data_IF_902438810836
#
_entry.id   IF_902438810836
#
_cell.length_a   1.000
_cell.length_b   1.000
_cell.length_c   1.000
_cell.angle_alpha   90.00
_cell.angle_beta   90.00
_cell.angle_gamma   90.00
#
_symmetry.space_group_name_H-M   'P 1'
#
loop_
_entity.id
_entity.type
_entity.pdbx_description
1 polymer ?
#
# COMPACT_ATOMS: atom_id res chain seq x y z
N UNK A 1 -0.70 -12.58 -14.93
CA UNK A 1 -1.06 -13.70 -16.40
C UNK A 1 -0.39 -13.59 -17.00
N UNK A 2 -0.15 -12.43 -17.69
CA UNK A 2 0.39 -12.79 -18.96
C UNK A 2 1.71 -12.76 -19.40
N UNK A 3 2.45 -13.13 -18.38
CA UNK A 3 3.70 -13.87 -18.28
C UNK A 3 3.72 -15.66 -18.97
N UNK A 4 2.91 -16.19 -18.20
CA UNK A 4 2.38 -17.28 -18.24
C UNK A 4 1.42 -17.42 -19.70
N UNK A 5 1.02 -16.61 -20.46
CA UNK A 5 0.32 -16.86 -21.64
C UNK A 5 0.70 -16.07 -22.74
N UNK A 6 2.68 -15.82 -22.37
CA UNK A 6 3.46 -15.22 -23.24
C UNK A 6 2.85 -13.90 -23.87
N UNK A 7 2.12 -12.63 -23.34
CA UNK A 7 1.73 -11.34 -23.49
C UNK A 7 3.09 -10.98 -23.40
N UNK A 8 3.07 -9.57 -24.27
CA UNK A 8 3.93 -8.71 -23.50
C UNK A 8 3.79 -7.89 -22.10
N UNK A 9 4.98 -7.53 -22.06
CA UNK A 9 5.13 -7.46 -20.22
C UNK A 9 4.74 -5.47 -20.31
N UNK A 10 3.88 -5.05 -19.71
CA UNK A 10 3.84 -3.64 -19.68
C UNK A 10 4.20 -3.60 -18.06
N UNK A 11 4.01 -1.99 -18.02
CA UNK A 11 4.35 -1.59 -16.90
C UNK A 11 3.64 -1.64 -15.57
N UNK A 12 2.18 -2.27 -16.15
CA UNK A 12 1.15 -2.41 -15.21
C UNK A 12 0.88 -4.32 -15.26
N UNK A 13 2.18 -4.81 -15.35
CA UNK A 13 2.54 -6.05 -14.52
C UNK A 13 2.66 -5.84 -13.50
N UNK A 14 3.36 -4.95 -12.86
CA UNK A 14 4.25 -4.77 -11.60
C UNK A 14 2.93 -4.37 -10.79
N UNK A 15 2.02 -3.57 -11.04
CA UNK A 15 0.69 -3.39 -10.35
C UNK A 15 -0.08 -5.02 -10.47
N UNK A 16 0.48 -5.80 -10.74
CA UNK A 16 -0.56 -7.05 -10.43
C UNK A 16 0.41 -7.49 -9.81
N UNK A 17 1.57 -7.64 -9.49
CA UNK A 17 3.10 -8.39 -8.43
C UNK A 17 2.30 -7.36 -6.88
N UNK A 18 2.44 -6.30 -7.34
CA UNK A 18 2.11 -5.31 -6.06
C UNK A 18 0.32 -5.97 -5.39
N UNK A 19 -0.49 -6.11 -5.78
CA UNK A 19 -1.43 -6.71 -5.33
C UNK A 19 -1.29 -8.52 -4.83
N UNK A 20 -0.69 -8.97 -5.34
CA UNK A 20 -0.61 -10.53 -4.72
C UNK A 20 0.35 -10.08 -3.55
N UNK A 21 1.75 -9.11 -3.63
CA UNK A 21 1.93 -9.11 -2.60
C UNK A 21 1.31 -8.42 -1.41
N UNK A 22 0.76 -7.55 -1.77
CA UNK A 22 -0.85 -6.97 -0.85
C UNK A 22 -0.95 -7.80 0.10
N UNK A 23 -2.15 -8.37 -1.01
CA UNK A 23 -2.72 -9.92 -0.08
C UNK A 23 -1.95 -10.81 0.78
N UNK A 24 -0.78 -10.98 0.26
CA UNK A 24 0.07 -11.61 1.27
C UNK A 24 0.72 -11.00 2.24
N UNK A 25 0.75 -9.90 2.57
CA UNK A 25 1.29 -8.96 3.66
C UNK A 25 0.19 -8.80 4.55
N UNK A 26 -1.15 -8.72 3.96
CA UNK A 26 -2.32 -8.56 4.92
C UNK A 26 -2.78 -9.77 6.06
N UNK A 27 -2.57 -11.29 4.55
CA UNK A 27 -3.11 -12.51 5.20
C UNK A 27 -2.54 -13.50 5.86
N UNK A 28 -0.86 -13.06 5.63
CA UNK A 28 0.43 -14.15 5.42
C UNK A 28 0.40 -15.33 4.42
N UNK A 29 -0.76 -15.29 3.70
CA UNK A 29 -0.51 -16.44 2.60
C UNK A 29 -0.89 -16.17 1.79
N UNK A 30 -0.17 -16.60 0.70
CA UNK A 30 -0.34 -16.48 -1.19
C UNK A 30 -1.98 -16.79 -1.79
N UNK A 31 -2.40 -15.43 -2.28
CA UNK A 31 -3.60 -15.82 -3.14
C UNK A 31 -4.04 -16.61 -4.07
N UNK A 32 -3.13 -17.11 -4.50
CA UNK A 32 -2.98 -18.42 -5.70
C UNK A 32 -2.33 -19.87 -5.44
N UNK A 33 -2.18 -19.96 -4.23
CA UNK A 33 -1.08 -21.03 -3.44
C UNK A 33 -1.98 -22.01 -3.84
N UNK A 34 -2.06 -23.18 -3.84
CA UNK A 34 -2.27 -24.83 -4.25
C UNK A 34 -2.04 -25.89 -3.97
N UNK A 35 -2.08 -26.80 -3.69
CA UNK A 35 -0.73 -27.83 -3.31
C UNK A 35 -0.05 -28.44 -4.04
N UNK A 36 -0.70 -28.48 -5.57
CA UNK A 36 0.25 -28.91 -6.31
C UNK A 36 0.57 -27.57 -7.03
N UNK A 37 1.73 -27.66 -8.44
CA UNK A 37 2.23 -26.02 -9.12
C UNK A 37 1.27 -26.26 -10.22
N UNK A 38 0.24 -27.65 -11.04
CA UNK A 38 -0.57 -27.19 -12.15
C UNK A 38 -1.70 -26.37 -11.46
N UNK A 39 -2.24 -26.52 -10.51
CA UNK A 39 -3.46 -25.80 -9.57
C UNK A 39 -3.01 -24.64 -9.29
N UNK A 40 -1.69 -24.62 -8.96
CA UNK A 40 -1.30 -22.98 -8.60
C UNK A 40 -1.50 -22.14 -9.64
N UNK A 41 -0.44 -22.93 -10.87
CA UNK A 41 -0.06 -22.30 -12.29
C UNK A 41 -1.96 -22.14 -12.87
N UNK A 42 -2.86 -22.78 -12.90
CA UNK A 42 -3.87 -22.57 -13.47
C UNK A 42 -4.76 -21.62 -12.73
N UNK A 43 -4.57 -21.86 -11.07
CA UNK A 43 -5.26 -20.32 -10.28
C UNK A 43 -4.87 -18.97 -10.44
N UNK A 44 -3.52 -18.58 -10.90
CA UNK A 44 -3.11 -17.39 -11.93
C UNK A 44 -3.61 -17.32 -12.86
N UNK A 45 -3.62 -18.50 -13.82
CA UNK A 45 -4.25 -18.14 -15.21
C UNK A 45 -5.38 -17.91 -15.38
N UNK A 46 -6.04 -18.58 -14.69
CA UNK A 46 -7.83 -18.14 -14.65
C UNK A 46 -8.56 -17.79 -13.33
N UNK A 47 -7.55 -16.40 -12.96
CA UNK A 47 -7.45 -15.43 -11.66
C UNK A 47 -8.32 -16.09 -10.69
N UNK A 48 -7.99 -17.08 -10.40
CA UNK A 48 -9.15 -18.14 -9.04
C UNK A 48 -8.63 -17.48 -7.38
N UNK A 49 -9.08 -16.15 -7.13
CA UNK A 49 -8.70 -15.51 -6.07
C UNK A 49 -9.93 -15.72 -5.22
N UNK A 50 -9.64 -15.41 -3.43
CA UNK A 50 -10.66 -15.95 -2.97
C UNK A 50 -10.49 -14.78 -1.56
N UNK A 51 -11.55 -14.21 -0.86
CA UNK A 51 -11.01 -13.60 0.23
C UNK A 51 -11.95 -13.36 0.99
N UNK A 52 -11.40 -14.99 1.88
CA UNK A 52 -12.23 -15.84 3.04
C UNK A 52 -12.27 -15.01 4.38
N UNK A 53 -13.37 -14.94 5.16
CA UNK A 53 -13.75 -13.98 6.34
C UNK A 53 -12.51 -13.95 7.25
N UNK A 54 -12.44 -15.53 7.28
CA UNK A 54 -11.15 -15.79 8.58
C UNK A 54 -9.88 -15.14 8.05
N UNK A 55 -9.53 -14.69 6.74
CA UNK A 55 -8.14 -14.11 6.56
C UNK A 55 -8.29 -12.30 6.86
N UNK A 56 -9.51 -11.77 6.13
CA UNK A 56 -9.82 -10.82 6.15
C UNK A 56 -10.92 -9.89 6.99
N UNK A 57 -11.26 -10.86 8.20
CA UNK A 57 -12.15 -9.96 9.21
C UNK A 57 -11.76 -8.76 10.04
N UNK A 58 -10.21 -8.84 10.19
CA UNK A 58 -9.87 -7.86 10.51
C UNK A 58 -9.43 -6.24 9.39
N UNK A 59 -9.31 -6.99 8.50
CA UNK A 59 -8.70 -5.95 6.76
C UNK A 59 -9.93 -5.08 6.57
N UNK A 60 -9.36 -4.08 6.07
CA UNK A 60 -10.23 -2.94 5.74
C UNK A 60 -10.99 -3.36 4.19
N UNK A 61 -12.10 -2.99 4.34
CA UNK A 61 -12.65 -3.17 3.14
C UNK A 61 -12.03 -2.39 1.72
N UNK A 62 -11.33 -1.32 2.09
CA UNK A 62 -11.05 -0.89 0.97
C UNK A 62 -9.62 -1.48 0.61
N UNK A 63 -8.95 -1.81 1.70
CA UNK A 63 -7.74 -2.95 1.38
C UNK A 63 -8.37 -3.95 0.55
N UNK A 64 -8.98 -4.07 0.31
CA UNK A 64 -10.20 -5.58 0.54
C UNK A 64 -10.40 -4.99 -1.36
N UNK A 65 -10.56 -3.73 -1.75
CA UNK A 65 -11.10 -2.97 -2.50
C UNK A 65 -9.83 -2.94 -4.00
N UNK A 66 -8.80 -2.20 -3.06
CA UNK A 66 -7.78 -1.90 -3.52
C UNK A 66 -7.06 -3.28 -4.34
N UNK A 67 -6.42 -4.76 -3.68
CA UNK A 67 -6.55 -5.83 -3.75
C UNK A 67 -7.19 -6.15 -5.23
N UNK A 68 -8.77 -6.10 -5.39
CA UNK A 68 -9.04 -6.78 -6.53
C UNK A 68 -9.01 -5.71 -7.76
N UNK A 69 -8.70 -4.37 -7.56
CA UNK A 69 -8.19 -3.55 -8.92
C UNK A 69 -7.23 -4.41 -9.26
N UNK A 70 -6.17 -4.15 -8.53
CA UNK A 70 -4.72 -4.50 -9.03
C UNK A 70 -4.61 -5.79 -9.51
N UNK A 71 -5.32 -7.15 -9.09
CA UNK A 71 -5.42 -8.71 -9.45
C UNK A 71 -6.19 -9.03 -10.63
N UNK A 72 -6.02 -7.69 -11.53
CA UNK A 72 -7.24 -8.04 -13.34
C UNK A 72 -6.49 -8.89 -14.43
N UNK A 73 -7.05 -9.94 -14.95
CA UNK A 73 -5.90 -10.55 -15.89
C UNK A 73 -5.69 -9.71 -16.99
N UNK A 74 -6.26 -8.83 -17.55
CA UNK A 74 -6.21 -7.78 -18.58
C UNK A 74 -5.61 -6.65 -18.03
N UNK A 75 -4.08 -6.17 -18.30
CA UNK A 75 -3.26 -4.93 -17.96
C UNK A 75 -3.69 -3.80 -18.29
N UNK A 76 -4.54 -3.64 -19.38
CA UNK A 76 -5.32 -2.28 -19.83
C UNK A 76 -6.46 -1.54 -18.63
N UNK A 77 -6.89 -2.97 -18.10
CA UNK A 77 -7.87 -2.55 -16.92
C UNK A 77 -6.93 -2.78 -15.25
N UNK A 78 -6.12 -2.68 -15.53
CA UNK A 78 -5.60 -2.12 -13.90
C UNK A 78 -5.33 -0.53 -13.85
N UNK A 79 -5.29 0.02 -12.89
CA UNK A 79 -5.06 1.16 -12.66
C UNK A 79 -3.26 1.69 -12.67
N UNK A 80 -3.11 2.82 -13.31
CA UNK A 80 -1.43 3.04 -12.98
C UNK A 80 -0.57 3.24 -11.77
N UNK A 81 0.67 3.45 -11.58
CA UNK A 81 0.97 3.40 -9.88
C UNK A 81 0.38 4.15 -9.69
N UNK A 82 0.10 6.05 -10.06
CA UNK A 82 -0.15 6.77 -9.37
C UNK A 82 -0.99 7.03 -9.44
N UNK A 83 -2.30 6.28 -9.86
CA UNK A 83 -3.42 5.94 -9.45
C UNK A 83 -3.62 5.25 -7.89
N UNK A 84 -2.87 4.12 -7.81
CA UNK A 84 -2.90 3.62 -6.86
C UNK A 84 -2.66 3.97 -5.98
N UNK A 85 -1.45 5.05 -6.01
CA UNK A 85 -0.84 5.79 -4.74
C UNK A 85 -2.15 7.18 -4.18
N UNK A 86 -2.78 7.43 -5.46
CA UNK A 86 -4.49 7.96 -4.88
C UNK A 86 -5.28 7.62 -4.02
N UNK A 87 -5.35 5.83 -3.67
CA UNK A 87 -6.31 4.99 -3.68
C UNK A 87 -7.09 5.54 -1.88
N UNK A 88 -8.42 5.59 -2.10
CA UNK A 88 -8.75 5.83 -0.67
C UNK A 88 -8.58 5.27 0.34
N UNK A 89 -8.15 3.68 0.27
CA UNK A 89 -7.00 2.96 1.29
C UNK A 89 -6.19 3.64 1.75
N UNK A 90 -5.03 4.43 1.17
CA UNK A 90 -4.02 5.42 1.44
C UNK A 90 -4.26 6.79 2.13
N UNK A 91 -5.58 7.51 1.06
CA UNK A 91 -5.92 8.56 1.70
C UNK A 91 -7.36 8.73 2.99
N UNK A 92 -7.30 7.57 3.50
CA UNK A 92 -8.21 8.06 4.38
C UNK A 92 -7.07 8.55 5.57
N UNK A 93 -6.65 9.62 6.30
CA UNK A 93 -6.13 9.99 7.28
C UNK A 93 -7.37 10.05 8.60
N UNK A 94 -8.41 9.60 8.13
CA UNK A 94 -9.29 9.66 9.40
C UNK A 94 -9.01 8.58 10.49
N UNK A 95 -7.98 8.45 11.05
CA UNK A 95 -7.54 7.84 12.57
C UNK A 95 -9.27 6.69 12.56
N UNK A 96 -8.52 5.37 12.55
CA UNK A 96 -9.54 4.53 13.42
C UNK A 96 -8.32 4.23 14.32
N UNK A 97 -8.17 4.69 14.95
CA UNK A 97 -7.25 4.10 16.41
C UNK A 97 -7.94 3.29 17.30
N UNK A 98 -7.35 1.87 17.24
CA UNK A 98 -8.20 0.93 17.96
C UNK A 98 -8.02 1.44 19.79
N UNK A 99 -9.35 1.14 19.66
CA UNK A 99 -10.22 1.92 21.24
C UNK A 99 -9.62 1.19 21.96
N UNK A 100 -8.75 0.25 22.37
CA UNK A 100 -8.18 -0.58 23.59
C UNK A 100 -7.12 0.78 24.29
N UNK A 101 -6.76 1.59 23.98
CA UNK A 101 -5.68 2.03 24.43
C UNK A 101 -5.95 3.88 25.08
N UNK A 102 -7.46 4.01 24.50
CA UNK A 102 -7.99 5.64 25.47
C UNK A 102 -7.96 5.23 27.03
N UNK A 103 -7.47 4.21 28.18
CA UNK A 103 -7.56 4.50 29.52
C UNK A 103 -6.70 4.78 30.23
N UNK A 104 -5.56 5.36 29.96
CA UNK A 104 -4.65 5.42 30.98
C UNK A 104 -4.10 6.96 30.46
N UNK A 105 -4.04 7.38 31.91
CA UNK A 105 -3.79 9.00 31.80
C UNK A 105 -4.03 10.02 30.83
N UNK A 106 -4.59 10.96 31.21
CA UNK A 106 -4.36 12.23 32.28
C UNK A 106 -5.69 13.07 32.93
N UNK A 107 -5.30 12.87 34.31
CA UNK A 107 -6.32 13.71 35.15
C UNK A 107 -5.24 15.05 35.23
N UNK A 108 -5.11 16.14 35.20
CA UNK A 108 -4.58 16.99 35.38
C UNK A 108 -5.35 18.91 34.37
N UNK A 109 -5.88 18.80 35.66
CA UNK A 109 -5.99 20.55 36.27
C UNK A 109 -6.80 21.27 37.25
N UNK A 110 -6.53 22.17 37.49
CA UNK A 110 -5.79 23.39 37.35
C UNK A 110 -5.14 23.63 38.78
N UNK A 111 -3.98 24.16 38.81
CA UNK A 111 -3.05 25.10 39.37
C UNK A 111 -2.75 26.48 38.77
N UNK A 112 -3.02 28.08 39.13
CA UNK A 112 -3.39 28.73 38.21
C UNK A 112 -1.72 30.11 38.72
N UNK A 113 -0.71 30.02 37.84
CA UNK A 113 -0.42 31.29 38.48
C UNK A 113 1.19 32.12 37.17
N UNK A 114 0.35 32.92 36.75
CA UNK A 114 0.81 34.40 36.10
C UNK A 114 2.49 34.44 35.68
N UNK A 115 3.21 34.32 34.86
CA UNK A 115 4.21 35.69 34.59
C UNK A 115 4.00 35.55 33.53
N UNK A 116 3.38 37.07 32.67
CA UNK A 116 4.03 37.30 31.12
C UNK A 116 5.31 37.63 30.69
N UNK A 117 5.71 37.45 29.55
CA UNK A 117 6.80 38.69 28.58
C UNK A 117 7.39 38.49 27.45
N UNK A 118 6.71 38.59 26.63
CA UNK A 118 7.38 39.68 25.40
C UNK A 118 8.92 39.14 24.93
N UNK A 119 8.63 38.68 23.41
CA UNK A 119 10.09 39.12 22.74
C UNK A 119 9.90 38.19 21.27
N UNK A 120 9.35 38.92 20.22
CA UNK A 120 10.16 39.02 19.03
C UNK A 120 10.16 37.95 17.79
N UNK A 121 9.42 37.84 16.99
CA UNK A 121 9.98 37.78 15.81
C UNK A 121 10.47 36.70 14.88
N UNK A 122 9.77 36.09 13.76
CA UNK A 122 10.53 36.26 12.54
C UNK A 122 10.86 34.56 12.10
N UNK A 123 10.24 34.01 11.05
CA UNK A 123 9.90 32.73 10.15
C UNK A 123 11.06 33.28 9.34
N UNK A 124 11.66 32.32 8.87
CA UNK A 124 11.38 31.47 7.23
C UNK A 124 11.29 30.19 7.23
N UNK A 125 10.69 29.62 6.02
CA UNK A 125 10.34 28.51 5.39
C UNK A 125 11.87 28.08 4.48
N UNK A 126 11.80 26.32 4.20
CA UNK A 126 12.84 26.02 3.74
C UNK A 126 12.10 25.20 3.19
N UNK A 127 12.71 24.95 1.75
CA UNK A 127 12.15 24.74 0.70
C UNK A 127 12.74 22.69 0.79
N UNK A 128 11.87 22.19 0.19
CA UNK A 128 12.25 21.08 -0.24
C UNK A 128 13.14 21.02 -1.26
N UNK A 129 14.28 20.27 -1.46
CA UNK A 129 15.22 19.95 -2.55
C UNK A 129 15.05 18.85 -2.48
N UNK A 130 14.98 18.29 -3.83
CA UNK A 130 14.18 16.64 -4.56
C UNK A 130 16.59 16.83 -5.49
N UNK A 131 17.31 16.49 -4.47
CA UNK A 131 18.25 15.93 -5.77
C UNK A 131 18.20 14.80 -6.30
N UNK A 132 18.23 14.91 -7.14
CA UNK A 132 18.25 13.60 -8.52
C UNK A 132 19.74 13.32 -8.42
N UNK A 133 19.93 12.10 -8.18
CA UNK A 133 21.00 11.25 -8.87
C UNK A 133 21.34 11.21 -10.11
N UNK A 134 21.83 11.47 -11.38
CA UNK A 134 22.33 11.59 -12.62
C UNK A 134 22.43 10.06 -12.71
N UNK A 135 22.06 9.69 -13.69
CA UNK A 135 22.69 8.28 -14.57
C UNK A 135 23.71 8.68 -15.04
N UNK A 136 24.94 7.67 -14.72
CA UNK A 136 25.94 7.50 -15.02
C UNK A 136 25.98 6.26 -15.88
N UNK A 137 25.71 6.26 -17.54
CA UNK A 137 26.31 5.16 -18.04
C UNK A 137 27.88 4.77 -18.56
N UNK A 138 28.24 4.53 -18.08
CA UNK A 138 28.85 3.33 -18.81
C UNK A 138 30.02 2.39 -17.83
N UNK A 139 30.84 1.30 -18.76
CA UNK A 139 31.10 0.25 -18.25
C UNK A 139 30.20 -1.02 -17.81
N UNK A 140 30.23 -2.57 -18.93
CA UNK A 140 31.30 -2.45 -19.75
C UNK A 140 31.19 -4.03 -20.00
N UNK A 141 31.74 -4.58 -20.94
CA UNK A 141 31.78 -6.05 -21.30
C UNK A 141 32.21 -7.14 -20.30
N UNK A 142 31.65 -8.04 -20.34
CA UNK A 142 32.26 -9.28 -20.46
C UNK A 142 31.01 -9.90 -19.75
#
# INVERSE_FOLDING_TARGET
PEILDYNPIQLTTDIWSIGVLTYYLLTGTSPFWAPNKEETFNNVTQMRISFPDYLFQNVPIDAVNFIRRLIVKNPSNRPSALDCFSDDWFMDTSTNVCPSDASALIDSTPDHSLVPETGSQQSPSAKCELTRPELDRSFGEC
#
